data_IF_716187372707
#
_entry.id   IF_716187372707
#
_cell.length_a   1.000
_cell.length_b   1.000
_cell.length_c   1.000
_cell.angle_alpha   90.00
_cell.angle_beta   90.00
_cell.angle_gamma   90.00
#
_symmetry.space_group_name_H-M   'P 1'
#
loop_
_entity.id
_entity.type
_entity.pdbx_description
1 polymer ?
#
# COMPACT_ATOMS: atom_id res chain seq x y z
N UNK A 1 20.30 -39.83 12.13
CA UNK A 1 20.34 -38.17 11.01
C UNK A 1 19.01 -37.83 10.34
N UNK A 2 17.94 -37.70 10.90
CA UNK A 2 17.24 -37.39 10.20
C UNK A 2 16.29 -36.12 10.30
N UNK A 3 16.88 -34.83 10.87
CA UNK A 3 16.67 -33.62 11.37
C UNK A 3 16.50 -32.86 9.97
N UNK A 4 17.75 -33.33 8.88
CA UNK A 4 18.12 -32.11 7.89
C UNK A 4 17.15 -32.15 6.67
N UNK A 5 16.34 -33.66 6.50
CA UNK A 5 15.77 -33.99 5.07
C UNK A 5 14.35 -33.40 5.19
N UNK A 6 13.22 -33.34 6.56
CA UNK A 6 12.42 -32.71 6.72
C UNK A 6 12.76 -31.09 6.82
N UNK A 7 13.46 -30.63 7.00
CA UNK A 7 13.50 -29.00 6.82
C UNK A 7 13.84 -28.59 5.74
N UNK A 8 14.36 -29.01 4.51
CA UNK A 8 14.35 -28.88 3.77
C UNK A 8 13.39 -29.02 2.63
N UNK A 9 12.99 -30.32 2.61
CA UNK A 9 11.70 -30.36 2.49
C UNK A 9 10.26 -29.60 2.96
N UNK A 10 10.32 -28.75 4.25
CA UNK A 10 9.34 -27.52 4.15
C UNK A 10 9.63 -26.18 3.90
N UNK A 11 10.80 -26.03 3.93
CA UNK A 11 11.41 -24.65 3.14
C UNK A 11 11.24 -24.36 1.68
N UNK A 12 11.01 -25.57 1.13
CA UNK A 12 10.87 -25.76 -1.03
C UNK A 12 9.10 -25.92 -0.35
N UNK A 13 8.48 -26.39 0.08
CA UNK A 13 6.89 -26.32 0.32
C UNK A 13 6.63 -24.88 0.15
N UNK A 14 7.46 -24.01 1.26
CA UNK A 14 6.73 -22.85 1.59
C UNK A 14 7.14 -21.85 0.49
N UNK A 15 7.98 -22.38 -0.06
CA UNK A 15 8.73 -21.34 -1.25
C UNK A 15 7.40 -21.22 -2.27
N UNK A 16 7.04 -22.51 -2.67
CA UNK A 16 5.80 -22.86 -3.89
C UNK A 16 4.72 -22.18 -3.14
N UNK A 17 4.26 -22.25 -2.13
CA UNK A 17 3.01 -21.72 -1.74
C UNK A 17 3.25 -19.84 -1.71
N UNK A 18 4.33 -19.30 -1.53
CA UNK A 18 4.79 -17.92 -1.21
C UNK A 18 5.05 -17.30 -2.93
N UNK A 19 5.20 -18.36 -3.52
CA UNK A 19 5.19 -17.91 -5.21
C UNK A 19 3.80 -17.89 -5.74
N UNK A 20 3.00 -19.11 -5.51
CA UNK A 20 1.57 -19.21 -5.72
C UNK A 20 0.49 -17.73 -4.92
N UNK A 21 0.91 -17.37 -3.98
CA UNK A 21 0.57 -16.46 -3.11
C UNK A 21 0.56 -14.89 -4.07
N UNK A 22 1.95 -14.45 -4.50
CA UNK A 22 2.33 -13.56 -5.15
C UNK A 22 1.92 -13.88 -6.14
N UNK A 23 1.44 -14.90 -7.17
CA UNK A 23 0.89 -14.84 -8.24
C UNK A 23 -0.42 -14.56 -7.80
N UNK A 24 -1.16 -14.76 -7.14
CA UNK A 24 -2.62 -14.71 -6.77
C UNK A 24 -2.96 -12.91 -6.32
N UNK A 25 -1.67 -12.58 -5.59
CA UNK A 25 -1.58 -11.24 -5.10
C UNK A 25 -2.08 -10.27 -6.93
N UNK A 26 -0.95 -10.30 -7.56
CA UNK A 26 -0.56 -9.98 -8.81
C UNK A 26 -1.78 -9.96 -9.46
N UNK A 27 -2.40 -10.98 -9.56
CA UNK A 27 -3.61 -11.37 -10.74
C UNK A 27 -5.12 -10.43 -9.91
N UNK A 28 -5.01 -10.35 -8.71
CA UNK A 28 -5.80 -9.58 -7.93
C UNK A 28 -5.79 -7.77 -8.29
N UNK A 29 -4.22 -7.56 -7.78
CA UNK A 29 -3.78 -6.22 -8.93
C UNK A 29 -4.39 -5.79 -10.19
N UNK A 30 -4.01 -6.92 -10.73
CA UNK A 30 -4.41 -6.42 -12.32
C UNK A 30 -5.78 -6.21 -12.37
N UNK A 31 -6.84 -7.17 -12.18
CA UNK A 31 -8.02 -6.93 -12.04
C UNK A 31 -8.74 -5.38 -11.24
N UNK A 32 -8.45 -5.27 -9.98
CA UNK A 32 -8.67 -4.04 -9.14
C UNK A 32 -7.90 -3.05 -10.29
N UNK A 33 -6.78 -2.78 -10.96
CA UNK A 33 -6.31 -1.72 -11.97
C UNK A 33 -7.34 -1.93 -13.23
N UNK A 34 -7.57 -2.83 -13.65
CA UNK A 34 -8.66 -2.73 -14.97
C UNK A 34 -9.72 -1.85 -14.04
N UNK A 35 -11.11 -2.71 -13.11
CA UNK A 35 -11.62 -1.66 -12.57
C UNK A 35 -11.47 -0.63 -12.09
N UNK A 36 -10.24 -0.13 -11.33
CA UNK A 36 -10.65 1.21 -11.16
C UNK A 36 -10.55 1.84 -12.88
N UNK A 37 -9.71 1.59 -13.58
CA UNK A 37 -9.65 2.26 -14.97
C UNK A 37 -10.54 2.53 -15.29
N UNK A 38 -11.93 1.48 -15.31
CA UNK A 38 -12.79 1.80 -15.74
C UNK A 38 -13.63 2.65 -15.29
N UNK A 39 -14.03 2.55 -14.06
CA UNK A 39 -14.59 3.84 -13.11
C UNK A 39 -13.75 5.17 -13.56
N UNK A 40 -12.62 4.92 -12.96
CA UNK A 40 -11.70 6.48 -13.60
C UNK A 40 -12.61 7.76 -14.67
N UNK A 41 -12.54 6.29 -16.36
CA UNK A 41 -13.26 6.39 -17.02
C UNK A 41 -14.57 6.91 -17.49
N UNK A 42 -15.61 6.29 -16.87
CA UNK A 42 -16.94 6.59 -16.61
C UNK A 42 -17.12 7.80 -16.03
N UNK A 43 -16.29 7.99 -14.76
CA UNK A 43 -16.00 9.35 -13.96
C UNK A 43 -15.88 10.61 -14.92
N UNK A 44 -14.90 10.35 -15.59
CA UNK A 44 -14.70 11.14 -16.59
C UNK A 44 -15.57 11.78 -17.42
N UNK A 45 -16.19 10.89 -17.85
CA UNK A 45 -17.63 11.46 -18.78
C UNK A 45 -18.61 11.54 -18.36
N UNK A 46 -19.00 11.38 -16.37
CA UNK A 46 -19.84 12.41 -16.14
C UNK A 46 -18.95 13.83 -16.24
N UNK A 47 -18.07 14.04 -16.36
CA UNK A 47 -17.34 15.44 -15.90
C UNK A 47 -16.74 15.44 -14.60
N UNK A 48 -16.54 14.36 -14.44
CA UNK A 48 -15.41 14.97 -13.17
C UNK A 48 -14.26 14.78 -13.48
N UNK A 49 -13.33 15.69 -13.30
CA UNK A 49 -11.89 16.02 -12.96
C UNK A 49 -11.14 15.10 -12.27
N UNK A 50 -9.92 14.91 -13.33
CA UNK A 50 -8.65 14.60 -12.59
C UNK A 50 -8.49 15.15 -11.39
N UNK A 51 -8.37 16.41 -11.06
CA UNK A 51 -8.49 17.13 -9.76
C UNK A 51 -9.29 16.78 -8.89
N UNK A 52 -10.52 16.98 -8.77
CA UNK A 52 -11.11 16.49 -7.89
C UNK A 52 -11.12 15.17 -7.66
N UNK A 53 -10.38 14.10 -8.53
CA UNK A 53 -10.32 12.65 -7.96
C UNK A 53 -9.17 12.59 -7.02
N UNK A 54 -8.30 13.52 -7.29
CA UNK A 54 -7.35 13.54 -6.54
C UNK A 54 -7.75 13.88 -5.49
N UNK A 55 -8.53 15.36 -5.34
CA UNK A 55 -8.92 16.00 -4.18
C UNK A 55 -9.33 15.02 -2.70
N UNK A 56 -10.35 14.08 -3.69
CA UNK A 56 -10.93 13.18 -3.11
C UNK A 56 -10.00 11.90 -2.35
N UNK A 57 -8.90 11.61 -3.26
CA UNK A 57 -7.96 10.55 -2.49
C UNK A 57 -7.41 11.30 -1.38
N UNK A 58 -7.56 12.26 -1.44
CA UNK A 58 -6.00 13.33 0.03
C UNK A 58 -7.71 13.43 1.19
N UNK A 59 -8.86 13.89 0.62
CA UNK A 59 -9.96 13.48 1.53
C UNK A 59 -10.25 12.06 2.05
N UNK A 60 -9.97 11.25 1.14
CA UNK A 60 -10.38 9.53 1.93
C UNK A 60 -8.67 9.27 2.83
N UNK A 61 -6.97 9.35 2.84
CA UNK A 61 -6.62 9.19 3.44
C UNK A 61 -6.28 10.17 4.54
N UNK A 62 -6.77 11.69 4.78
CA UNK A 62 -7.20 12.13 5.89
C UNK A 62 -8.18 11.51 6.85
N UNK A 63 -9.14 10.82 6.40
CA UNK A 63 -10.26 10.21 7.01
C UNK A 63 -10.06 8.71 7.43
N UNK A 64 -9.10 8.12 7.05
CA UNK A 64 -8.33 6.74 7.23
C UNK A 64 -7.37 7.08 8.93
N UNK A 65 -6.54 8.84 8.63
CA UNK A 65 -5.98 9.22 9.66
C UNK A 65 -6.34 9.91 10.98
N UNK A 66 -8.18 9.94 10.81
CA UNK A 66 -8.78 10.26 11.67
C UNK A 66 -9.68 9.27 12.39
N UNK A 67 -10.09 8.17 11.98
CA UNK A 67 -10.91 6.76 12.81
C UNK A 67 -10.05 6.41 13.50
N UNK A 68 -8.70 6.52 13.38
CA UNK A 68 -8.07 5.36 14.43
C UNK A 68 -7.83 6.12 15.81
N UNK A 69 -8.16 7.29 15.82
CA UNK A 69 -8.33 8.41 17.29
C UNK A 69 -6.64 9.05 17.42
N UNK A 70 -5.41 9.08 17.09
CA UNK A 70 -4.59 9.79 16.98
C UNK A 70 -3.71 10.61 16.03
N UNK A 71 -4.15 11.56 16.03
CA UNK A 71 -3.53 12.68 14.70
C UNK A 71 -2.27 12.64 14.90
N UNK A 72 -1.33 11.23 14.59
CA UNK A 72 -0.12 11.20 13.82
C UNK A 72 -0.01 12.52 12.72
N UNK A 73 0.87 13.56 13.56
CA UNK A 73 1.40 14.08 12.25
C UNK A 73 1.65 13.78 11.21
N UNK A 74 0.83 14.48 9.88
CA UNK A 74 1.70 13.94 8.67
C UNK A 74 2.92 14.11 8.92
N UNK A 75 3.57 13.12 8.08
CA UNK A 75 5.21 13.01 7.57
C UNK A 75 5.17 13.31 5.92
N UNK A 76 5.66 14.30 5.40
CA UNK A 76 6.54 14.37 4.27
C UNK A 76 6.94 13.14 3.72
N UNK A 77 6.28 12.13 2.26
CA UNK A 77 7.51 11.54 1.55
C UNK A 77 8.72 12.60 1.14
N UNK A 78 10.10 11.84 1.18
CA UNK A 78 11.23 12.43 0.98
C UNK A 78 11.61 12.26 -0.99
N UNK A 79 10.99 11.53 -1.13
CA UNK A 79 10.91 10.88 -2.78
C UNK A 79 10.04 11.85 -3.82
N UNK A 80 8.46 11.75 -3.04
CA UNK A 80 7.52 12.57 -3.96
C UNK A 80 7.27 13.88 -3.34
N UNK A 81 7.21 13.96 -2.25
CA UNK A 81 7.13 15.08 -1.50
C UNK A 81 5.21 15.39 -0.88
N UNK A 82 4.30 14.20 -1.30
CA UNK A 82 3.20 13.85 -0.74
C UNK A 82 3.53 13.87 0.70
N UNK A 83 1.98 14.07 1.01
CA UNK A 83 1.86 14.03 2.56
C UNK A 83 1.07 12.67 2.83
N UNK A 84 1.62 11.96 4.02
CA UNK A 84 1.49 10.53 4.38
C UNK A 84 1.24 10.30 5.90
N UNK A 85 0.33 9.45 6.02
CA UNK A 85 0.18 8.94 7.81
C UNK A 85 1.39 8.66 8.20
N UNK A 86 1.86 8.68 9.39
CA UNK A 86 3.55 8.21 9.96
C UNK A 86 3.09 6.91 10.24
N UNK A 87 1.99 6.32 10.32
CA UNK A 87 1.68 4.99 10.64
C UNK A 87 2.37 4.18 9.39
N UNK A 88 2.43 4.43 8.08
CA UNK A 88 2.90 3.69 7.07
C UNK A 88 4.23 3.48 7.32
N UNK A 89 4.75 2.10 6.44
CA UNK A 89 6.16 2.08 6.33
C UNK A 89 6.62 2.31 4.73
N UNK A 90 5.66 2.92 4.08
CA UNK A 90 5.92 3.34 2.36
C UNK A 90 4.64 3.82 1.95
N UNK A 91 5.20 5.04 1.63
CA UNK A 91 4.39 6.05 0.80
C UNK A 91 3.34 5.12 -0.36
N UNK A 92 2.35 5.54 0.17
CA UNK A 92 1.35 5.05 -0.40
C UNK A 92 0.94 5.23 -1.82
N UNK A 93 1.79 6.48 -2.11
CA UNK A 93 1.70 7.17 -3.73
C UNK A 93 2.64 6.50 -4.42
N UNK A 94 4.14 6.40 -4.05
CA UNK A 94 5.38 5.91 -4.85
C UNK A 94 5.65 4.70 -4.50
N UNK A 95 5.18 4.33 -3.21
CA UNK A 95 5.63 2.99 -2.65
C UNK A 95 7.25 2.68 -2.07
N UNK A 96 7.85 3.71 -1.64
CA UNK A 96 9.34 4.20 -1.26
C UNK A 96 8.96 3.74 0.29
N UNK A 97 9.84 3.54 1.08
CA UNK A 97 10.23 3.30 2.32
C UNK A 97 10.47 4.56 3.21
N UNK A 98 9.33 5.09 4.27
CA UNK A 98 8.86 6.02 4.73
C UNK A 98 10.17 5.53 5.97
N UNK A 99 11.08 6.26 6.20
CA UNK A 99 11.85 6.03 7.55
C UNK A 99 10.97 6.69 8.85
N UNK A 100 10.55 5.45 9.42
CA UNK A 100 9.90 5.33 11.30
C UNK A 100 11.29 5.04 11.96
N UNK A 101 12.09 6.41 12.12
CA UNK A 101 13.04 6.13 13.07
C UNK A 101 13.03 7.48 13.27
N UNK A 102 12.36 8.76 14.52
CA UNK A 102 12.51 9.55 15.18
C UNK A 102 11.64 9.66 16.85
N UNK A 103 12.26 8.05 17.39
CA UNK A 103 11.83 8.27 18.87
C UNK A 103 12.95 8.57 19.20
N UNK A 104 13.37 9.74 19.60
CA UNK A 104 14.23 10.64 20.72
C UNK A 104 13.40 9.92 22.02
N UNK A 105 13.96 8.74 22.36
CA UNK A 105 13.61 8.90 24.13
C UNK A 105 14.96 9.96 25.11
N UNK A 106 13.88 10.98 25.24
CA UNK A 106 14.86 11.44 26.38
C UNK A 106 14.56 11.12 27.72
#
# INVERSE_FOLDING_TARGET
>A
MTTNSVKSNQTSVRAIQNESHIDTLSEKIDQLYIMNLAALELLTELGITQSQIMKKIEEIDLRDGKLDGKLSQPTECSDCGHRISKRRTNCFYCGSKINSFGFKAT
#
